data_IF_411235132296
#
_entry.id   IF_411235132296
#
_cell.length_a   1.000
_cell.length_b   1.000
_cell.length_c   1.000
_cell.angle_alpha   90.00
_cell.angle_beta   90.00
_cell.angle_gamma   90.00
#
_symmetry.space_group_name_H-M   'P 1'
#
loop_
_entity.id
_entity.type
_entity.pdbx_description
1 polymer ?
#
# COMPACT_ATOMS: atom_id res chain seq x y z
N UNK A 1 18.64 9.60 -81.69
CA UNK A 1 18.71 9.85 -80.16
C UNK A 1 17.62 10.86 -79.49
N UNK A 2 16.86 11.13 -79.00
CA UNK A 2 16.79 9.87 -77.94
C UNK A 2 15.16 10.16 -77.75
N UNK A 3 14.32 9.13 -76.90
CA UNK A 3 13.37 8.94 -76.79
C UNK A 3 12.80 9.61 -75.64
N UNK A 4 11.19 9.76 -75.78
CA UNK A 4 10.59 9.74 -74.25
C UNK A 4 9.99 8.74 -74.00
N UNK A 5 10.15 8.00 -72.62
CA UNK A 5 9.37 6.70 -72.15
C UNK A 5 7.94 7.05 -71.82
N UNK A 6 7.31 5.61 -71.85
CA UNK A 6 5.36 5.97 -71.98
C UNK A 6 5.58 6.01 -70.42
N UNK A 7 3.87 6.43 -70.63
CA UNK A 7 3.23 5.88 -68.81
C UNK A 7 2.68 4.88 -68.68
N UNK A 8 3.09 4.44 -67.71
CA UNK A 8 2.54 3.12 -66.82
C UNK A 8 1.48 3.41 -66.08
N UNK A 9 0.38 2.74 -66.45
CA UNK A 9 -0.87 2.54 -65.43
C UNK A 9 -0.65 1.93 -64.03
N UNK A 10 -0.70 2.28 -63.06
CA UNK A 10 -0.35 1.57 -61.62
C UNK A 10 -1.97 1.04 -61.90
N UNK A 11 -2.28 -0.28 -61.83
CA UNK A 11 -3.31 -0.69 -61.25
C UNK A 11 -3.09 -1.26 -59.76
N UNK A 12 -4.86 -0.45 -59.76
CA UNK A 12 -5.18 -0.49 -58.12
C UNK A 12 -5.38 -2.37 -57.34
N UNK A 13 -4.97 -2.64 -56.56
CA UNK A 13 -5.32 -3.27 -55.96
C UNK A 13 -6.55 -3.28 -55.15
N UNK A 14 -7.63 -4.41 -55.29
CA UNK A 14 -8.87 -4.66 -54.67
C UNK A 14 -9.07 -4.76 -53.13
N UNK A 15 -9.52 -3.70 -52.40
CA UNK A 15 -9.90 -4.03 -51.53
C UNK A 15 -10.54 -5.16 -50.77
N UNK A 16 -10.04 -5.83 -49.65
CA UNK A 16 -10.76 -7.02 -49.70
C UNK A 16 -11.88 -6.88 -48.94
N UNK A 17 -13.06 -7.46 -49.26
CA UNK A 17 -14.50 -7.50 -48.39
C UNK A 17 -14.18 -8.14 -47.19
N UNK A 18 -15.37 -7.50 -46.40
CA UNK A 18 -15.51 -7.63 -44.79
C UNK A 18 -16.52 -8.51 -44.80
N UNK A 19 -16.41 -9.72 -44.29
CA UNK A 19 -16.86 -10.67 -43.41
C UNK A 19 -17.62 -10.50 -42.57
N UNK A 20 -19.05 -10.60 -42.81
CA UNK A 20 -20.22 -9.66 -41.59
C UNK A 20 -19.71 -10.36 -40.15
N UNK A 21 -19.42 -10.10 -38.93
CA UNK A 21 -19.12 -10.94 -37.68
C UNK A 21 -20.76 -11.91 -37.28
N UNK A 22 -20.49 -12.79 -37.22
CA UNK A 22 -21.60 -14.13 -36.84
C UNK A 22 -21.66 -14.09 -35.36
N UNK A 23 -22.83 -13.69 -35.35
CA UNK A 23 -23.68 -13.26 -33.84
C UNK A 23 -23.36 -15.10 -32.93
N UNK A 24 -22.62 -14.44 -32.44
CA UNK A 24 -22.46 -16.58 -31.35
C UNK A 24 -23.27 -16.05 -30.10
N UNK A 25 -23.86 -16.51 -29.98
CA UNK A 25 -25.10 -16.52 -29.23
C UNK A 25 -24.72 -16.53 -27.61
N UNK A 26 -25.75 -16.46 -26.91
CA UNK A 26 -25.38 -15.96 -24.97
C UNK A 26 -25.21 -16.92 -24.77
N UNK A 27 -24.20 -16.84 -23.44
CA UNK A 27 -23.75 -18.04 -22.97
C UNK A 27 -24.24 -17.76 -21.41
N UNK A 28 -25.13 -18.83 -21.14
CA UNK A 28 -25.93 -18.41 -20.03
C UNK A 28 -24.70 -18.26 -18.30
N UNK A 29 -25.60 -17.55 -17.67
CA UNK A 29 -24.94 -17.20 -16.23
C UNK A 29 -25.51 -18.58 -15.45
N UNK A 30 -23.81 -19.36 -15.11
CA UNK A 30 -23.67 -20.40 -13.90
C UNK A 30 -23.30 -19.48 -12.86
N UNK A 31 -24.02 -19.50 -11.76
CA UNK A 31 -23.64 -18.81 -10.73
C UNK A 31 -22.82 -19.88 -9.86
N UNK A 32 -21.30 -19.91 -9.53
CA UNK A 32 -20.38 -20.73 -8.83
C UNK A 32 -20.23 -20.25 -7.50
N UNK A 33 -20.95 -20.38 -6.47
CA UNK A 33 -21.21 -20.50 -5.22
C UNK A 33 -20.29 -21.05 -4.74
N UNK A 34 -18.98 -20.78 -4.71
CA UNK A 34 -18.07 -21.37 -3.95
C UNK A 34 -17.77 -21.62 -2.21
N UNK A 35 -17.98 -22.21 -1.50
CA UNK A 35 -18.20 -22.38 -0.02
C UNK A 35 -16.65 -22.34 0.61
N UNK A 36 -16.69 -21.54 1.31
CA UNK A 36 -15.23 -20.94 2.23
C UNK A 36 -15.24 -21.86 3.03
N UNK A 37 -14.14 -22.89 3.53
CA UNK A 37 -13.31 -23.57 4.07
C UNK A 37 -12.54 -23.07 5.23
N UNK A 38 -13.59 -22.59 6.05
CA UNK A 38 -12.82 -22.47 7.29
C UNK A 38 -12.60 -23.77 7.98
N UNK A 39 -11.17 -24.20 7.85
CA UNK A 39 -10.73 -25.28 8.81
C UNK A 39 -9.33 -25.26 8.95
N UNK A 40 -8.81 -24.51 10.18
CA UNK A 40 -7.61 -24.90 10.58
C UNK A 40 -7.66 -24.98 12.06
N UNK A 41 -8.11 -26.31 12.62
CA UNK A 41 -8.38 -26.38 14.24
C UNK A 41 -7.57 -25.94 15.07
N UNK A 42 -7.79 -25.08 16.15
CA UNK A 42 -7.58 -25.12 17.32
C UNK A 42 -7.88 -26.27 18.75
N UNK A 43 -7.12 -27.30 18.42
CA UNK A 43 -6.76 -28.26 20.09
C UNK A 43 -5.37 -28.20 20.51
N UNK A 44 -5.10 -28.00 21.82
CA UNK A 44 -5.59 -28.48 22.69
C UNK A 44 -4.34 -29.67 23.66
N UNK A 45 -3.97 -29.63 24.52
CA UNK A 45 -3.46 -30.33 25.55
C UNK A 45 -2.34 -31.36 25.12
N UNK A 46 -1.35 -32.06 25.79
CA UNK A 46 -1.15 -31.94 27.52
C UNK A 46 0.30 -32.82 27.66
N UNK A 47 0.62 -32.63 28.47
CA UNK A 47 1.27 -33.72 28.96
C UNK A 47 2.67 -34.75 29.05
N UNK A 48 3.21 -34.66 30.35
CA UNK A 48 4.89 -35.47 30.30
C UNK A 48 5.69 -34.93 29.85
N UNK A 49 7.11 -35.07 30.63
CA UNK A 49 7.40 -36.36 31.87
C UNK A 49 7.92 -35.70 33.08
N UNK A 50 8.02 -36.68 33.44
CA UNK A 50 8.17 -36.82 35.64
C UNK A 50 10.14 -37.50 35.36
N UNK A 51 10.57 -37.13 36.56
CA UNK A 51 12.21 -38.03 36.53
C UNK A 51 12.35 -36.51 37.85
N UNK A 52 12.30 -37.23 39.33
CA UNK A 52 12.40 -38.79 39.83
C UNK A 52 14.50 -38.47 40.21
N UNK A 53 14.48 -39.04 40.99
CA UNK A 53 15.86 -39.44 41.90
C UNK A 53 16.59 -38.18 42.98
N UNK A 54 16.53 -37.90 43.75
CA UNK A 54 17.13 -38.22 44.82
C UNK A 54 18.66 -37.89 45.28
N UNK A 55 19.41 -37.23 46.21
CA UNK A 55 19.55 -38.09 47.85
C UNK A 55 19.85 -36.87 48.80
N UNK A 56 19.42 -37.01 49.83
CA UNK A 56 19.62 -36.91 50.68
C UNK A 56 21.38 -36.14 51.15
N UNK A 57 21.30 -34.87 52.66
CA UNK A 57 22.26 -35.43 53.60
C UNK A 57 21.36 -34.36 54.64
N UNK A 58 21.15 -35.11 55.81
CA UNK A 58 20.95 -34.67 56.88
C UNK A 58 22.23 -33.89 57.75
N UNK A 59 21.64 -32.75 58.67
CA UNK A 59 22.59 -32.27 59.30
C UNK A 59 21.63 -31.61 60.58
N UNK A 60 21.60 -32.19 61.50
CA UNK A 60 21.07 -31.18 62.97
C UNK A 60 21.80 -30.02 63.30
N UNK A 61 20.47 -28.94 63.66
CA UNK A 61 21.24 -28.18 64.90
C UNK A 61 20.16 -27.53 65.38
N UNK A 62 19.34 -27.67 66.54
CA UNK A 62 18.40 -27.12 67.23
C UNK A 62 19.17 -26.11 67.61
N UNK A 63 18.16 -24.79 67.41
CA UNK A 63 18.18 -23.74 67.85
C UNK A 63 16.79 -23.24 68.55
N UNK A 64 16.38 -22.72 69.72
CA UNK A 64 15.46 -22.28 70.42
C UNK A 64 14.65 -21.57 69.56
N UNK A 65 13.34 -21.82 69.46
CA UNK A 65 12.56 -21.27 69.26
C UNK A 65 11.31 -20.00 70.21
N UNK A 66 12.19 -18.70 70.30
CA UNK A 66 11.64 -17.92 71.27
C UNK A 66 10.50 -16.99 70.38
N UNK A 67 9.13 -17.06 70.94
CA UNK A 67 7.94 -16.71 69.81
C UNK A 67 8.40 -14.97 69.72
N UNK A 68 8.93 -15.12 68.55
CA UNK A 68 8.76 -13.27 68.50
C UNK A 68 7.69 -13.32 67.68
N UNK A 69 7.14 -12.44 68.52
CA UNK A 69 5.75 -11.40 68.45
C UNK A 69 5.99 -10.60 67.54
N UNK A 70 7.09 -9.85 67.65
CA UNK A 70 7.29 -8.67 67.53
C UNK A 70 7.91 -8.38 65.81
N UNK A 71 8.27 -9.23 65.31
CA UNK A 71 8.59 -9.50 64.13
C UNK A 71 7.29 -9.89 62.89
N UNK A 72 6.06 -10.51 63.51
CA UNK A 72 4.79 -10.47 63.14
C UNK A 72 4.37 -9.06 62.47
N UNK A 73 4.43 -8.17 63.42
CA UNK A 73 3.80 -6.87 63.64
C UNK A 73 4.55 -5.81 62.64
N UNK A 74 5.73 -5.91 62.51
CA UNK A 74 6.63 -5.51 61.35
C UNK A 74 5.77 -5.56 59.78
N UNK A 75 5.72 -7.14 59.96
CA UNK A 75 5.17 -7.71 58.34
C UNK A 75 3.77 -7.58 57.82
N UNK A 76 2.70 -7.38 59.07
CA UNK A 76 1.33 -6.88 58.93
C UNK A 76 1.25 -5.28 58.52
N UNK A 77 2.35 -4.11 59.23
CA UNK A 77 2.41 -3.03 58.72
C UNK A 77 3.04 -2.72 57.40
N UNK A 78 3.80 -3.45 56.81
CA UNK A 78 4.28 -3.86 55.22
C UNK A 78 3.23 -3.97 54.55
N UNK A 79 2.46 -4.27 54.58
CA UNK A 79 1.48 -5.18 53.62
C UNK A 79 0.26 -4.39 53.40
N UNK A 80 0.20 -3.89 54.99
CA UNK A 80 -1.09 -2.81 55.16
C UNK A 80 -0.97 -1.44 54.30
N UNK A 81 0.45 -1.29 54.42
CA UNK A 81 1.15 -0.11 53.55
C UNK A 81 1.11 -0.52 52.07
N UNK A 82 1.27 -1.09 51.74
CA UNK A 82 1.22 -1.63 50.10
C UNK A 82 -0.31 -1.59 49.68
N UNK A 83 -1.10 -2.08 50.63
CA UNK A 83 -2.37 -2.07 50.15
C UNK A 83 -3.07 -0.24 50.04
N UNK A 84 -2.47 0.15 50.65
CA UNK A 84 -2.80 1.69 50.54
C UNK A 84 -2.01 2.35 49.33
N UNK A 85 -0.88 1.85 49.09
CA UNK A 85 -0.03 2.89 48.60
C UNK A 85 -0.64 2.47 46.79
N UNK A 86 -1.00 1.17 47.13
CA UNK A 86 -0.93 0.74 45.89
C UNK A 86 -2.26 1.68 44.63
N UNK A 87 -3.43 1.74 45.07
CA UNK A 87 -4.30 2.42 44.67
C UNK A 87 -4.01 3.80 44.42
N UNK A 88 -3.65 4.50 44.96
CA UNK A 88 -2.69 5.72 44.97
C UNK A 88 -1.98 5.47 43.56
N UNK A 89 -1.40 4.65 43.09
CA UNK A 89 -0.42 5.14 42.57
C UNK A 89 -0.87 4.13 40.91
N UNK A 90 -1.53 3.47 41.64
CA UNK A 90 -2.56 3.01 40.02
C UNK A 90 -3.33 4.44 39.39
N UNK A 91 -4.19 5.06 40.45
CA UNK A 91 -5.08 6.23 40.47
C UNK A 91 -3.98 7.37 39.60
N UNK A 92 -2.69 7.34 40.11
CA UNK A 92 -1.72 8.30 39.46
C UNK A 92 -1.51 8.06 37.89
N UNK A 93 -0.90 6.72 37.96
CA UNK A 93 -1.10 6.19 36.18
C UNK A 93 -1.89 6.44 35.79
N UNK A 94 -3.28 5.90 36.03
CA UNK A 94 -4.83 6.43 35.04
C UNK A 94 -4.71 7.31 34.86
N UNK A 95 -4.10 8.44 35.57
CA UNK A 95 -4.51 10.26 35.40
C UNK A 95 -3.73 10.95 34.53
N UNK A 96 -2.50 9.85 34.40
CA UNK A 96 -1.54 10.28 33.58
C UNK A 96 -1.28 9.90 32.36
N UNK A 97 -2.20 8.73 32.01
CA UNK A 97 -2.32 8.19 30.73
C UNK A 97 -4.04 8.83 29.97
N UNK A 98 -5.11 9.25 31.38
CA UNK A 98 -6.00 10.27 30.73
C UNK A 98 -5.41 11.25 29.73
N UNK A 99 -4.57 12.01 29.74
CA UNK A 99 -5.20 13.21 29.13
C UNK A 99 -4.23 13.39 28.23
N UNK A 100 -3.62 12.50 27.29
CA UNK A 100 -3.25 12.39 25.55
C UNK A 100 -4.42 12.60 24.85
N UNK A 101 -5.04 13.93 24.73
CA UNK A 101 -5.71 14.81 23.27
C UNK A 101 -4.79 14.13 22.27
N UNK A 102 -4.99 13.08 21.74
CA UNK A 102 -4.33 12.79 20.46
C UNK A 102 -5.38 13.89 19.32
N UNK A 103 -4.55 14.99 19.17
CA UNK A 103 -4.73 16.08 17.76
C UNK A 103 -4.78 14.80 16.27
N UNK A 104 -6.11 14.96 15.66
CA UNK A 104 -6.06 14.52 14.50
C UNK A 104 -4.98 15.94 13.82
N UNK A 105 -4.02 14.75 12.54
CA UNK A 105 -3.65 15.37 11.69
C UNK A 105 -4.26 15.66 10.58
N UNK A 106 -4.25 17.15 10.35
CA UNK A 106 -5.37 17.01 9.07
C UNK A 106 -4.12 17.65 7.62
N UNK A 107 -4.48 17.37 6.27
CA UNK A 107 -3.99 17.34 5.00
C UNK A 107 -4.86 17.80 3.81
N UNK A 108 -5.01 19.50 4.21
CA UNK A 108 -5.97 19.87 3.52
C UNK A 108 -5.85 20.62 1.83
N UNK A 109 -4.48 20.02 1.49
CA UNK A 109 -3.93 20.61 0.27
C UNK A 109 -4.13 22.34 -0.10
N UNK A 110 -4.44 23.17 0.95
CA UNK A 110 -5.03 24.45 0.48
C UNK A 110 -4.60 25.05 -0.67
N UNK A 111 -2.74 24.67 -0.15
CA UNK A 111 -2.04 25.46 -1.13
C UNK A 111 -2.22 25.56 -2.75
N UNK A 112 -2.40 24.14 -2.44
CA UNK A 112 -2.09 22.95 -4.15
C UNK A 112 -3.42 23.28 -4.91
N UNK A 113 -4.44 23.51 -3.88
CA UNK A 113 -6.00 23.95 -4.30
C UNK A 113 -6.27 24.96 -5.67
N UNK A 114 -5.11 26.36 -4.86
CA UNK A 114 -5.38 27.24 -5.96
C UNK A 114 -3.78 27.08 -6.99
N UNK A 115 -3.49 26.49 -6.98
CA UNK A 115 -2.32 26.30 -8.41
C UNK A 115 -2.91 25.89 -9.72
N UNK A 116 -2.97 26.62 -10.97
CA UNK A 116 -3.48 25.80 -12.48
C UNK A 116 -2.50 25.01 -12.72
N UNK A 117 -3.07 23.83 -13.36
CA UNK A 117 -4.54 23.69 -13.85
C UNK A 117 -5.53 23.34 -12.33
N UNK A 118 -6.73 23.79 -12.49
CA UNK A 118 -7.80 23.61 -11.60
C UNK A 118 -7.94 22.74 -11.67
N UNK A 119 -7.86 21.48 -10.50
CA UNK A 119 -8.84 19.96 -10.02
C UNK A 119 -9.89 20.09 -9.58
N UNK A 120 -10.62 18.91 -9.67
CA UNK A 120 -11.73 18.52 -9.34
C UNK A 120 -11.45 18.70 -7.52
N UNK A 121 -12.89 19.03 -7.13
CA UNK A 121 -13.29 18.78 -5.98
C UNK A 121 -12.60 17.17 -5.41
N UNK A 122 -13.40 16.49 -6.01
CA UNK A 122 -13.04 15.18 -5.60
C UNK A 122 -11.88 14.30 -5.57
N UNK A 123 -10.92 14.83 -6.46
CA UNK A 123 -9.51 14.84 -6.26
C UNK A 123 -9.13 15.02 -5.07
N UNK A 124 -9.46 16.33 -4.65
CA UNK A 124 -8.74 17.00 -2.87
C UNK A 124 -9.43 16.10 -1.97
N UNK A 125 -10.87 15.53 -2.13
CA UNK A 125 -11.32 14.66 -0.96
C UNK A 125 -10.44 13.61 -1.06
N UNK A 126 -10.18 12.82 -1.86
CA UNK A 126 -9.62 11.43 -2.22
C UNK A 126 -8.40 11.39 -1.93
N UNK A 127 -7.60 12.69 -1.79
CA UNK A 127 -5.79 12.40 -1.03
C UNK A 127 -6.14 12.99 -0.19
N UNK A 128 -6.69 13.36 0.59
CA UNK A 128 -7.15 14.31 2.34
C UNK A 128 -7.60 13.03 2.79
N UNK A 129 -8.75 12.07 2.55
CA UNK A 129 -9.42 10.74 3.13
C UNK A 129 -8.30 9.81 3.12
N UNK A 130 -7.79 9.46 2.14
CA UNK A 130 -6.74 8.70 1.90
C UNK A 130 -5.37 8.54 3.07
N UNK A 131 -4.98 9.76 2.36
CA UNK A 131 -3.72 10.37 3.88
C UNK A 131 -4.24 10.82 5.20
N UNK A 132 -4.90 11.04 5.43
CA UNK A 132 -5.55 11.21 6.58
C UNK A 132 -5.84 10.04 7.82
N UNK A 133 -6.22 8.97 6.72
CA UNK A 133 -6.56 7.31 7.59
C UNK A 133 -5.19 6.89 7.61
N UNK A 134 -4.22 7.34 6.82
CA UNK A 134 -3.08 6.41 7.52
C UNK A 134 -2.50 7.13 8.67
N UNK A 135 -2.12 8.62 8.23
CA UNK A 135 -1.46 9.43 9.16
C UNK A 135 -1.87 9.48 11.00
N UNK A 136 -3.72 9.06 10.77
CA UNK A 136 -4.21 8.58 11.78
C UNK A 136 -4.79 7.72 12.24
N UNK A 137 -3.99 6.58 11.79
CA UNK A 137 -3.99 5.35 12.09
C UNK A 137 -5.78 4.81 11.94
N UNK A 138 -6.52 4.98 10.94
CA UNK A 138 -7.52 4.82 10.86
C UNK A 138 -8.42 3.37 9.71
N UNK A 139 -6.65 4.08 9.08
CA UNK A 139 -6.61 3.08 7.56
C UNK A 139 -5.42 1.97 8.23
N UNK A 140 -5.61 0.82 8.35
CA UNK A 140 -4.14 0.30 8.39
C UNK A 140 -3.42 -0.31 7.20
N UNK A 141 -3.62 -0.05 6.26
CA UNK A 141 -3.42 -0.23 4.44
C UNK A 141 -2.64 0.50 4.02
N UNK A 142 -1.53 0.56 2.97
CA UNK A 142 -0.96 1.69 2.34
C UNK A 142 -2.21 2.43 1.42
N UNK A 143 -2.36 3.58 0.97
CA UNK A 143 -2.53 4.07 0.14
C UNK A 143 -1.94 4.64 -1.60
N UNK A 144 -3.06 4.00 -2.12
CA UNK A 144 -2.59 3.70 -3.32
C UNK A 144 -3.51 4.70 -4.24
N UNK A 145 -2.58 5.58 -4.94
CA UNK A 145 -3.24 6.61 -5.77
C UNK A 145 -2.27 6.57 -7.54
N UNK A 146 -3.27 6.21 -8.30
CA UNK A 146 -2.87 6.14 -9.78
C UNK A 146 -2.97 7.52 -10.25
N UNK A 147 -2.27 8.60 -10.81
CA UNK A 147 -2.49 9.53 -11.51
C UNK A 147 -2.66 9.35 -12.85
N UNK A 148 -3.40 9.55 -13.97
CA UNK A 148 -3.75 9.71 -15.13
C UNK A 148 -3.40 11.29 -15.33
N UNK A 149 -2.68 11.43 -16.24
CA UNK A 149 -1.74 12.64 -16.85
C UNK A 149 -1.47 12.38 -18.25
N UNK A 150 -1.64 13.43 -19.22
CA UNK A 150 -1.15 13.64 -20.72
C UNK A 150 0.00 14.75 -20.98
N UNK A 151 0.57 15.26 -20.08
CA UNK A 151 1.72 15.86 -20.64
C UNK A 151 1.97 16.96 -19.22
N UNK A 152 3.56 17.39 -19.44
CA UNK A 152 4.26 18.18 -18.59
C UNK A 152 3.88 18.88 -17.42
N UNK A 153 3.23 20.04 -17.50
CA UNK A 153 2.81 20.71 -16.32
C UNK A 153 2.17 20.29 -15.58
N UNK A 154 1.34 18.70 -14.96
CA UNK A 154 0.97 18.17 -13.97
C UNK A 154 1.89 16.66 -13.58
N UNK A 155 3.05 16.65 -13.74
CA UNK A 155 4.42 16.44 -13.66
C UNK A 155 4.70 17.16 -12.25
N UNK A 156 4.70 18.69 -12.24
CA UNK A 156 5.02 19.43 -11.43
C UNK A 156 3.60 19.36 -10.10
N UNK A 157 2.25 19.24 -10.32
CA UNK A 157 1.59 19.15 -9.08
C UNK A 157 1.47 17.69 -8.68
N UNK A 158 1.41 16.79 -9.43
CA UNK A 158 1.60 15.36 -8.68
C UNK A 158 3.21 15.32 -7.55
N UNK A 159 3.85 16.30 -8.18
CA UNK A 159 5.38 16.42 -7.15
C UNK A 159 4.51 16.73 -5.91
N UNK A 160 4.15 18.33 -5.60
CA UNK A 160 4.04 19.49 -5.05
C UNK A 160 2.57 18.12 -4.16
N UNK A 161 2.11 17.84 -5.19
CA UNK A 161 1.10 16.87 -3.90
C UNK A 161 1.88 15.96 -2.99
N UNK A 162 2.93 14.98 -3.37
CA UNK A 162 3.93 14.00 -3.25
C UNK A 162 4.54 14.92 -1.79
N UNK A 163 5.22 15.81 -2.10
CA UNK A 163 5.74 16.82 -1.61
C UNK A 163 4.63 17.38 0.05
N UNK A 164 3.78 17.52 -0.60
CA UNK A 164 2.84 18.50 0.87
C UNK A 164 2.10 16.84 1.67
N UNK A 165 1.92 15.88 1.14
CA UNK A 165 1.60 14.75 1.63
C UNK A 165 3.25 14.18 2.34
N UNK A 166 4.17 14.19 2.31
CA UNK A 166 5.56 14.08 2.90
C UNK A 166 5.29 14.77 4.07
N UNK A 167 4.96 16.10 4.61
CA UNK A 167 4.89 17.31 5.36
C UNK A 167 3.56 16.73 6.24
N UNK A 168 2.65 16.32 5.35
CA UNK A 168 1.51 15.32 6.12
C UNK A 168 2.34 14.65 7.44
N UNK A 169 2.83 13.68 6.79
CA UNK A 169 3.27 12.81 7.51
C UNK A 169 4.36 13.08 8.76
N UNK A 170 4.81 14.48 8.87
CA UNK A 170 6.14 14.50 9.57
C UNK A 170 7.65 14.98 9.18
N UNK A 171 7.59 14.43 7.98
CA UNK A 171 8.83 14.66 7.39
C UNK A 171 9.31 15.93 6.96
N UNK A 172 10.58 15.95 5.90
CA UNK A 172 11.19 17.15 5.21
C UNK A 172 10.14 17.67 4.34
N UNK A 173 9.28 16.94 3.35
CA UNK A 173 8.68 17.33 2.89
C UNK A 173 9.05 17.22 1.68
N UNK A 174 9.67 16.39 1.41
CA UNK A 174 10.33 15.54 0.15
C UNK A 174 9.56 14.30 0.15
N UNK A 175 9.14 14.01 -1.00
CA UNK A 175 8.78 12.03 -1.37
C UNK A 175 10.12 11.77 -1.64
N UNK A 176 10.04 10.47 -1.93
CA UNK A 176 10.89 9.11 -2.28
C UNK A 176 10.46 8.83 -3.75
N UNK A 177 11.56 9.15 -4.17
CA UNK A 177 11.28 8.99 -5.72
C UNK A 177 11.90 7.56 -6.60
N UNK A 178 10.49 6.47 -6.82
CA UNK A 178 11.25 5.46 -7.79
C UNK A 178 11.00 6.02 -8.71
N UNK A 179 11.82 5.64 -10.21
CA UNK A 179 12.34 6.15 -11.37
C UNK A 179 12.71 4.51 -11.93
N UNK A 180 12.27 4.31 -13.41
CA UNK A 180 12.71 3.24 -14.15
C UNK A 180 14.14 2.53 -13.46
N UNK A 181 15.07 2.83 -13.38
CA UNK A 181 16.41 2.27 -12.93
C UNK A 181 16.01 1.74 -11.64
N UNK A 182 15.21 1.98 -10.76
CA UNK A 182 14.81 1.03 -9.24
C UNK A 182 14.22 -0.10 -10.28
N UNK A 183 13.44 -0.11 -11.21
CA UNK A 183 12.63 -1.32 -11.85
C UNK A 183 13.25 -2.26 -12.71
N UNK A 184 14.77 -1.86 -13.20
CA UNK A 184 15.39 -2.24 -14.29
C UNK A 184 17.02 -2.78 -13.81
N UNK A 185 16.75 -4.36 -13.23
CA UNK A 185 17.75 -5.02 -12.88
C UNK A 185 18.96 -5.72 -14.33
N UNK A 186 20.02 -5.48 -13.80
CA UNK A 186 20.83 -6.21 -15.12
C UNK A 186 20.59 -7.96 -15.44
N UNK A 187 19.59 -8.28 -14.47
CA UNK A 187 19.49 -9.62 -14.88
C UNK A 187 17.79 -9.67 -15.16
N UNK A 188 17.11 -8.91 -15.64
CA UNK A 188 15.41 -9.36 -15.34
C UNK A 188 14.54 -9.29 -14.50
N UNK A 189 15.22 -9.64 -13.12
CA UNK A 189 14.52 -10.06 -12.21
C UNK A 189 13.64 -8.54 -11.09
N UNK A 190 12.10 -9.12 -11.41
CA UNK A 190 11.24 -8.23 -10.37
C UNK A 190 11.94 -7.65 -9.15
N UNK A 191 12.42 -8.80 -8.31
CA UNK A 191 13.07 -8.71 -6.78
C UNK A 191 13.59 -7.84 -6.52
N UNK A 192 14.17 -7.39 -8.27
CA UNK A 192 15.52 -5.68 -7.39
C UNK A 192 14.62 -4.85 -7.11
N UNK A 193 13.24 -4.57 -7.81
CA UNK A 193 12.74 -3.37 -7.53
C UNK A 193 11.90 -3.63 -5.64
N UNK A 194 11.49 -4.88 -5.70
CA UNK A 194 11.19 -4.69 -4.32
C UNK A 194 11.91 -4.39 -3.02
N UNK A 195 13.34 -5.00 -3.75
CA UNK A 195 14.19 -4.47 -2.70
C UNK A 195 15.49 -2.89 -2.82
N UNK A 196 15.10 -2.63 -3.96
CA UNK A 196 15.32 -0.75 -3.80
C UNK A 196 13.79 -0.21 -2.87
N UNK A 197 12.57 -0.54 -2.97
CA UNK A 197 11.68 -0.01 -2.00
C UNK A 197 12.22 0.04 -0.49
N UNK A 198 12.27 -1.76 -0.27
CA UNK A 198 12.76 -1.57 1.10
C UNK A 198 13.68 -0.72 0.92
N UNK A 199 14.98 -0.82 0.63
CA UNK A 199 15.51 0.32 1.32
C UNK A 199 15.25 1.56 1.16
N UNK A 200 14.70 2.08 -0.05
CA UNK A 200 14.42 3.69 0.06
C UNK A 200 13.23 3.63 1.51
N UNK A 201 12.44 2.65 1.79
CA UNK A 201 11.70 2.71 3.18
C UNK A 201 12.23 3.67 4.46
N UNK A 202 13.54 3.64 4.64
CA UNK A 202 14.17 4.08 5.86
C UNK A 202 14.27 5.52 5.66
N UNK A 203 14.35 6.21 4.12
CA UNK A 203 13.80 7.45 4.27
C UNK A 203 13.00 8.16 4.53
N UNK A 204 11.53 7.29 4.53
CA UNK A 204 9.96 7.86 4.61
C UNK A 204 9.36 7.26 4.28
N UNK A 205 7.93 7.62 3.91
CA UNK A 205 6.57 6.62 4.12
C UNK A 205 6.01 7.39 2.59
N UNK A 206 6.45 8.03 1.71
CA UNK A 206 5.55 8.83 1.10
C UNK A 206 6.10 8.86 -0.61
N UNK A 207 5.97 7.66 -1.14
CA UNK A 207 6.29 7.47 -2.72
C UNK A 207 5.86 7.83 -3.61
N UNK A 208 6.21 8.26 -4.34
CA UNK A 208 6.20 8.74 -6.02
C UNK A 208 6.88 7.92 -7.23
N UNK A 209 6.42 6.74 -7.39
CA UNK A 209 6.63 5.83 -8.92
C UNK A 209 6.36 6.35 -9.66
N UNK A 210 7.53 6.68 -10.72
CA UNK A 210 7.09 7.74 -11.93
C UNK A 210 7.18 7.23 -12.93
N UNK A 211 5.67 7.18 -14.39
CA UNK A 211 5.85 6.97 -15.12
C UNK A 211 5.97 5.24 -15.50
N UNK A 212 4.66 4.40 -14.83
CA UNK A 212 4.42 3.41 -15.15
C UNK A 212 4.31 2.99 -16.55
N UNK A 213 4.39 3.52 -17.64
CA UNK A 213 4.56 3.42 -18.76
C UNK A 213 6.39 3.11 -19.18
N UNK A 214 6.87 3.50 -18.70
CA UNK A 214 8.50 3.02 -18.32
C UNK A 214 9.18 1.77 -17.66
N UNK A 215 8.45 1.07 -16.91
CA UNK A 215 8.66 -0.04 -16.60
C UNK A 215 8.34 -1.13 -16.93
N UNK A 216 9.44 -2.09 -16.87
CA UNK A 216 9.30 -3.37 -17.70
C UNK A 216 8.32 -4.05 -17.44
N UNK A 217 7.05 -5.22 -18.18
CA UNK A 217 6.23 -5.64 -18.02
C UNK A 217 6.98 -6.65 -16.90
N UNK A 218 7.81 -7.60 -16.90
CA UNK A 218 8.30 -8.29 -15.94
C UNK A 218 8.83 -7.73 -14.61
N UNK A 219 9.34 -6.11 -14.70
CA UNK A 219 9.54 -5.64 -13.23
C UNK A 219 8.48 -5.21 -12.08
N UNK A 220 7.12 -5.01 -13.57
CA UNK A 220 6.14 -4.58 -12.88
C UNK A 220 5.43 -5.30 -11.76
N UNK A 221 5.52 -6.90 -12.00
CA UNK A 221 5.29 -7.38 -11.20
C UNK A 221 5.55 -7.26 -9.59
N UNK A 222 6.95 -6.60 -9.51
CA UNK A 222 7.30 -5.75 -8.23
C UNK A 222 5.78 -5.38 -7.35
N UNK A 223 5.26 -4.60 -8.19
CA UNK A 223 4.01 -3.52 -7.56
C UNK A 223 2.95 -4.67 -7.08
N UNK A 224 2.80 -5.40 -7.08
CA UNK A 224 2.49 -6.73 -6.42
C UNK A 224 2.06 -6.69 -4.87
N UNK A 225 3.88 -6.75 -4.11
CA UNK A 225 3.23 -6.86 -2.83
C UNK A 225 4.08 -5.12 -2.32
N UNK A 226 4.03 -4.32 -3.18
CA UNK A 226 4.11 -3.01 -2.55
C UNK A 226 3.23 -2.50 -2.44
N UNK A 227 2.30 -2.37 -3.33
CA UNK A 227 0.84 -1.94 -4.16
C UNK A 227 -0.43 -2.78 -3.24
N UNK A 228 -0.29 -3.84 -2.48
CA UNK A 228 -0.71 -5.02 -2.05
C UNK A 228 -2.02 -3.86 -1.11
N UNK A 229 -3.47 -4.52 -0.80
CA UNK A 229 -4.14 -4.28 0.08
C UNK A 229 -4.06 -4.83 1.06
N UNK A 230 -3.51 -6.36 1.43
CA UNK A 230 -3.53 -7.35 2.37
C UNK A 230 -2.33 -7.81 2.83
N UNK A 231 -1.47 -7.42 2.08
CA UNK A 231 -0.59 -7.95 2.77
C UNK A 231 1.19 -6.80 1.99
N UNK A 232 1.25 -5.85 2.26
CA UNK A 232 1.77 -4.63 1.52
C UNK A 232 3.45 -4.93 2.37
N UNK A 233 4.48 -4.16 1.41
CA UNK A 233 5.87 -4.69 2.18
C UNK A 233 5.57 -3.37 3.47
N UNK A 234 4.90 -2.42 2.94
CA UNK A 234 4.71 -1.15 4.10
C UNK A 234 3.34 -0.99 4.13
N UNK A 235 2.55 -1.15 5.19
CA UNK A 235 1.18 -0.96 5.64
C UNK A 235 1.08 1.05 5.97
N UNK A 236 2.01 1.13 6.28
CA UNK A 236 2.09 2.94 6.85
C UNK A 236 2.71 3.92 5.09
N UNK A 237 2.60 3.25 3.78
CA UNK A 237 2.51 4.31 2.47
C UNK A 237 1.91 4.61 1.95
N UNK A 238 2.37 5.85 1.52
CA UNK A 238 1.09 6.61 0.71
C UNK A 238 2.22 6.08 -0.66
N UNK A 239 1.63 5.63 -1.83
CA UNK A 239 2.07 5.51 -2.94
C UNK A 239 1.67 6.18 -4.28
N UNK A 240 1.97 7.22 -4.42
CA UNK A 240 1.32 7.52 -5.73
C UNK A 240 2.29 7.08 -7.46
N UNK A 241 1.15 6.85 -8.55
CA UNK A 241 1.88 6.48 -8.67
C UNK A 241 1.20 7.16 -10.62
N UNK A 242 2.23 7.66 -11.67
CA UNK A 242 1.56 7.87 -12.73
C UNK A 242 1.84 7.01 -13.48
N UNK A 243 0.78 7.36 -14.37
CA UNK A 243 0.52 6.90 -16.12
C UNK A 243 0.28 8.02 -16.59
N UNK A 244 1.11 7.45 -17.97
CA UNK A 244 1.16 8.68 -19.40
C UNK A 244 -0.52 8.06 -19.98
N UNK A 245 -1.36 8.57 -20.17
CA UNK A 245 -1.92 8.53 -21.46
C UNK A 245 -2.47 9.27 -22.71
N UNK A 246 -2.71 8.86 -23.83
CA UNK A 246 -2.13 9.63 -25.19
C UNK A 246 -3.78 9.53 -25.69
N UNK A 247 -4.57 9.51 -24.86
CA UNK A 247 -6.45 9.14 -25.09
C UNK A 247 -6.56 10.88 -24.50
N UNK A 248 -6.79 11.86 -25.27
CA UNK A 248 -7.74 12.93 -25.33
C UNK A 248 -8.94 13.09 -25.19
N UNK A 249 -9.63 11.90 -25.37
CA UNK A 249 -11.06 11.65 -25.30
C UNK A 249 -11.73 11.08 -23.64
N UNK A 250 -12.43 12.04 -23.35
CA UNK A 250 -12.68 11.67 -21.89
C UNK A 250 -13.44 10.55 -22.28
N UNK A 251 -13.26 9.35 -21.69
CA UNK A 251 -14.02 8.00 -22.26
C UNK A 251 -14.71 8.21 -21.22
N UNK A 252 -15.18 9.40 -19.91
CA UNK A 252 -16.26 9.46 -19.08
C UNK A 252 -15.63 8.28 -17.92
N UNK A 253 -14.60 7.70 -17.70
CA UNK A 253 -14.18 6.64 -16.90
C UNK A 253 -13.07 6.72 -17.00
N UNK A 254 -12.19 7.50 -16.01
CA UNK A 254 -10.68 7.34 -15.93
C UNK A 254 -10.28 5.55 -15.78
N UNK A 255 -11.17 4.93 -14.95
CA UNK A 255 -10.81 3.57 -14.16
C UNK A 255 -10.62 2.93 -15.59
N UNK A 256 -11.38 3.03 -16.13
CA UNK A 256 -11.40 2.31 -17.93
C UNK A 256 -10.21 2.44 -19.19
N UNK A 257 -9.61 3.85 -18.44
CA UNK A 257 -8.83 4.58 -19.44
C UNK A 257 -7.81 3.94 -18.91
N UNK A 258 -7.47 4.13 -17.18
CA UNK A 258 -6.11 3.36 -17.08
C UNK A 258 -6.48 1.97 -17.21
N UNK A 259 -6.90 0.77 -17.02
CA UNK A 259 -7.16 -0.14 -17.38
C UNK A 259 -6.59 -0.77 -18.66
N UNK A 260 -7.34 -0.25 -19.34
CA UNK A 260 -7.36 0.16 -20.38
C UNK A 260 -5.30 0.37 -21.10
N UNK A 261 -4.94 1.19 -20.74
CA UNK A 261 -3.41 1.27 -21.14
C UNK A 261 -2.66 0.47 -20.27
N UNK A 262 -3.26 0.49 -19.23
CA UNK A 262 -2.37 -1.19 -18.35
C UNK A 262 -1.93 -2.45 -19.32
N UNK A 263 -3.18 -2.96 -19.50
CA UNK A 263 -3.18 -4.00 -20.62
C UNK A 263 -2.79 -3.40 -22.14
N UNK A 264 -2.22 -2.59 -22.46
CA UNK A 264 -1.46 -2.11 -23.59
C UNK A 264 -0.13 -2.33 -23.17
N UNK A 265 -0.09 -2.03 -22.02
CA UNK A 265 1.32 -1.44 -21.85
C UNK A 265 2.28 -2.98 -21.36
N UNK A 266 1.24 -3.92 -20.86
CA UNK A 266 1.66 -5.30 -19.95
C UNK A 266 1.12 -6.23 -20.40
N UNK A 267 -0.14 -6.74 -21.38
CA UNK A 267 -0.83 -7.69 -21.63
C UNK A 267 -0.01 -8.82 -22.19
N UNK A 268 0.57 -8.37 -23.69
CA UNK A 268 1.21 -9.45 -24.33
C UNK A 268 2.47 -10.13 -23.11
N UNK A 269 3.23 -10.15 -22.04
CA UNK A 269 4.25 -10.47 -21.41
C UNK A 269 2.98 -10.98 -20.29
N UNK A 270 2.74 -10.37 -19.68
CA UNK A 270 1.85 -10.96 -18.40
C UNK A 270 0.77 -12.34 -18.38
N UNK A 271 0.99 -13.08 -17.73
CA UNK A 271 -0.75 -13.45 -18.04
C UNK A 271 -1.74 -13.02 -17.05
N UNK A 272 -3.00 -13.58 -18.13
CA UNK A 272 -4.29 -12.58 -17.30
C UNK A 272 -4.56 -12.63 -16.26
N UNK A 273 -4.08 -13.44 -15.14
CA UNK A 273 -4.66 -13.53 -13.73
C UNK A 273 -3.68 -12.72 -13.19
N UNK A 274 -2.08 -12.85 -13.32
CA UNK A 274 -1.19 -12.08 -12.22
C UNK A 274 -1.50 -10.17 -13.21
N UNK A 275 -1.71 -10.15 -15.02
CA UNK A 275 -2.36 -9.05 -15.04
C UNK A 275 -3.24 -8.10 -14.56
N UNK A 276 -4.35 -9.11 -14.34
CA UNK A 276 -5.72 -8.61 -13.71
C UNK A 276 -5.72 -7.94 -12.19
N UNK A 277 -4.87 -8.86 -11.28
CA UNK A 277 -4.53 -8.93 -10.16
C UNK A 277 -3.42 -7.68 -10.07
N UNK A 278 -2.50 -7.31 -10.81
CA UNK A 278 -1.57 -6.42 -10.58
C UNK A 278 -2.35 -4.78 -10.55
N UNK A 279 -2.79 -4.94 -12.02
CA UNK A 279 -4.09 -3.54 -12.28
C UNK A 279 -4.95 -3.49 -11.35
N UNK A 280 -5.45 -4.32 -10.70
CA UNK A 280 -6.23 -4.09 -9.51
C UNK A 280 -5.56 -2.88 -8.29
N UNK A 281 -4.73 -3.76 -7.86
CA UNK A 281 -3.78 -3.16 -7.01
C UNK A 281 -3.08 -1.86 -7.54
N UNK A 282 -2.74 -1.38 -8.32
CA UNK A 282 -2.13 -0.34 -8.97
C UNK A 282 -3.26 0.79 -9.07
N UNK A 283 -4.55 0.18 -9.50
CA UNK A 283 -5.51 1.21 -9.66
C UNK A 283 -6.68 1.49 -9.00
N UNK A 284 -6.23 1.20 -7.45
CA UNK A 284 -6.97 1.31 -6.49
C UNK A 284 -8.24 2.45 -6.33
N UNK A 285 -7.66 3.41 -6.30
CA UNK A 285 -7.98 5.39 -6.73
C UNK A 285 -7.37 5.76 -7.53
N UNK A 286 -7.85 6.24 -9.13
CA UNK A 286 -7.58 6.36 -10.01
C UNK A 286 -8.05 8.04 -10.14
N UNK A 287 -6.93 9.09 -10.25
CA UNK A 287 -7.01 10.23 -9.89
C UNK A 287 -6.42 10.94 -11.65
N UNK A 288 -7.78 10.98 -11.94
CA UNK A 288 -7.58 11.63 -13.36
C UNK A 288 -7.62 13.67 -13.69
N UNK A 289 -6.06 13.85 -13.67
CA UNK A 289 -6.25 15.13 -13.65
C UNK A 289 -6.50 16.03 -14.75
N UNK A 290 -6.87 17.16 -14.64
CA UNK A 290 -7.31 17.99 -15.30
C UNK A 290 -6.36 18.87 -16.25
N UNK A 291 -6.02 18.78 -17.57
CA UNK A 291 -4.93 19.36 -18.29
C UNK A 291 -5.43 21.05 -18.60
N UNK A 292 -6.44 21.42 -18.55
CA UNK A 292 -7.02 22.56 -19.25
C UNK A 292 -7.88 23.33 -17.84
N UNK A 293 -7.46 24.23 -17.31
CA UNK A 293 -7.55 25.64 -16.65
C UNK A 293 -8.75 26.61 -17.27
#
# INVERSE_FOLDING_TARGET
MSARPGLNKVKNPESPKQTAPRSVDAFDEEDNEYPFNEDFSRETAANFEEGSSGEEDQNETGEDVVPDKQRSWRFYGIVSLMFVLSPIVLSMLVWQNSNITITEKSCAFEKLRGIEPKQSEGIWRALQTGIEGLINKRDPRPSVFLFLHQEGELKTLIYDIATEASRCFGGPGKPIHMNKDDFVPKNGDYGFAIEQFKKKLKEGNVFLIVNLNEIPPSSALALHPICDTYNPISADAVIFLTLHTSSTTDTGNSVKLARQTLYELWGTHLQDNELDSLITRVSDQVLHLNSTG
#
